data_IF_173709731896
#
_entry.id   IF_173709731896
#
_cell.length_a   1.000
_cell.length_b   1.000
_cell.length_c   1.000
_cell.angle_alpha   90.00
_cell.angle_beta   90.00
_cell.angle_gamma   90.00
#
_symmetry.space_group_name_H-M   'P 1'
#
loop_
_entity.id
_entity.type
_entity.pdbx_description
1 polymer ?
#
# COMPACT_ATOMS: atom_id res chain seq x y z
N UNK A 1 -71.72 20.26 31.45
CA UNK A 1 -70.61 19.32 32.09
C UNK A 1 -70.62 18.34 31.01
N UNK A 2 -69.54 18.31 29.77
CA UNK A 2 -68.74 17.22 29.51
C UNK A 2 -69.38 15.74 29.26
N UNK A 3 -68.58 15.35 27.90
CA UNK A 3 -67.67 15.40 27.29
C UNK A 3 -68.26 14.56 26.21
N UNK A 4 -66.68 15.13 24.86
CA UNK A 4 -67.04 14.39 23.28
C UNK A 4 -66.46 13.08 23.12
N UNK A 5 -67.24 12.42 22.16
CA UNK A 5 -66.80 11.80 21.23
C UNK A 5 -65.13 10.99 20.79
N UNK A 6 -64.95 10.03 20.56
CA UNK A 6 -64.22 9.96 19.50
C UNK A 6 -64.45 7.88 18.53
N UNK A 7 -64.94 8.40 17.39
CA UNK A 7 -65.43 7.27 16.90
C UNK A 7 -63.96 6.82 15.94
N UNK A 8 -64.15 5.39 15.77
CA UNK A 8 -64.05 4.92 13.88
C UNK A 8 -62.41 4.69 14.23
N UNK A 9 -62.41 3.38 14.73
CA UNK A 9 -61.96 1.90 13.67
C UNK A 9 -60.94 1.77 12.64
N UNK A 10 -60.37 0.92 12.91
CA UNK A 10 -59.79 -0.12 11.62
C UNK A 10 -58.41 0.37 11.11
N UNK A 11 -57.63 -0.17 12.09
CA UNK A 11 -56.11 -0.61 11.49
C UNK A 11 -55.96 -2.00 10.96
N UNK A 12 -55.20 -2.12 9.99
CA UNK A 12 -55.14 -3.60 9.32
C UNK A 12 -55.40 -4.15 7.60
N UNK A 13 -55.02 -3.27 6.77
CA UNK A 13 -55.00 -4.27 5.63
C UNK A 13 -54.12 -4.23 4.72
N UNK A 14 -52.94 -4.45 4.38
CA UNK A 14 -51.70 -4.68 3.47
C UNK A 14 -51.78 -4.42 2.27
N UNK A 15 -51.16 -2.77 1.18
CA UNK A 15 -50.60 -3.25 0.19
C UNK A 15 -49.90 -2.82 -0.50
N UNK A 16 -48.36 -3.49 -1.08
CA UNK A 16 -47.42 -2.47 -1.48
C UNK A 16 -47.65 -1.87 -2.66
N UNK A 17 -46.82 -0.70 -3.01
CA UNK A 17 -47.41 -0.06 -4.30
C UNK A 17 -46.11 0.82 -3.98
N UNK A 18 -45.20 1.05 -4.76
CA UNK A 18 -44.60 2.46 -5.01
C UNK A 18 -43.02 2.71 -4.51
N UNK A 19 -41.95 1.58 -3.93
CA UNK A 19 -41.01 1.99 -3.41
C UNK A 19 -40.24 3.06 -4.59
N UNK A 20 -40.60 4.31 -4.46
CA UNK A 20 -39.64 5.64 -4.29
C UNK A 20 -38.91 5.66 -3.34
N UNK A 21 -37.77 5.27 -3.21
CA UNK A 21 -36.66 5.46 -1.91
C UNK A 21 -36.90 7.02 -1.40
N UNK A 22 -37.40 7.64 -0.36
CA UNK A 22 -37.04 8.56 0.06
C UNK A 22 -35.62 7.96 1.09
N UNK A 23 -34.83 8.66 0.57
CA UNK A 23 -33.56 8.40 1.43
C UNK A 23 -33.82 9.67 2.39
N UNK A 24 -34.15 8.77 3.86
CA UNK A 24 -34.31 9.47 4.63
C UNK A 24 -33.28 10.44 5.38
N UNK A 25 -32.30 9.75 5.23
CA UNK A 25 -30.50 10.43 5.51
C UNK A 25 -29.64 11.96 5.65
N UNK A 26 -30.21 12.56 4.48
CA UNK A 26 -29.87 13.79 3.92
C UNK A 26 -30.50 15.15 3.91
N UNK A 27 -31.68 14.78 4.01
CA UNK A 27 -32.44 15.81 3.97
C UNK A 27 -32.69 16.62 2.07
N UNK A 28 -32.36 15.68 1.29
CA UNK A 28 -32.58 15.83 -0.21
C UNK A 28 -33.56 15.32 -0.46
N UNK A 29 -34.30 16.03 -1.46
CA UNK A 29 -35.47 15.42 -2.69
C UNK A 29 -35.37 15.83 -3.84
N UNK A 30 -35.83 15.15 -4.96
CA UNK A 30 -35.71 15.89 -6.25
C UNK A 30 -36.56 16.21 -6.63
N UNK A 31 -35.94 17.58 -7.23
CA UNK A 31 -36.65 18.99 -7.57
C UNK A 31 -37.47 18.32 -9.07
N UNK A 32 -38.61 19.11 -9.95
CA UNK A 32 -39.22 18.72 -10.79
C UNK A 32 -38.05 18.46 -12.33
N UNK A 33 -36.79 18.93 -12.41
CA UNK A 33 -35.93 18.81 -13.27
C UNK A 33 -34.83 17.76 -13.25
N UNK A 34 -35.23 16.83 -12.25
CA UNK A 34 -34.85 15.65 -11.70
C UNK A 34 -33.25 15.60 -10.76
N UNK A 35 -33.24 17.10 -10.40
CA UNK A 35 -32.29 17.67 -9.63
C UNK A 35 -32.31 16.86 -7.92
N UNK A 36 -31.13 16.62 -7.26
CA UNK A 36 -30.93 16.74 -5.89
C UNK A 36 -31.29 17.65 -5.40
N UNK A 37 -31.98 18.37 -4.08
CA UNK A 37 -32.18 19.83 -4.01
C UNK A 37 -32.40 19.44 -2.04
N UNK A 38 -32.32 20.68 -1.40
CA UNK A 38 -32.30 20.18 0.01
C UNK A 38 -34.14 20.40 0.47
N UNK A 39 -34.35 20.05 0.69
CA UNK A 39 -35.60 19.84 0.94
C UNK A 39 -36.66 21.35 1.44
N UNK A 40 -35.46 22.37 2.43
CA UNK A 40 -35.74 23.55 2.59
C UNK A 40 -35.28 24.68 1.86
N UNK A 41 -35.16 24.49 -0.01
CA UNK A 41 -34.76 25.54 -0.42
C UNK A 41 -35.76 26.32 -0.80
N UNK A 42 -36.02 27.20 -0.66
CA UNK A 42 -37.07 27.84 -1.38
C UNK A 42 -37.66 28.16 -2.27
N UNK A 43 -38.71 27.94 -3.07
CA UNK A 43 -39.19 27.56 -4.59
C UNK A 43 -38.32 28.40 -4.98
N UNK A 44 -37.74 28.55 -6.59
CA UNK A 44 -36.95 29.17 -7.46
C UNK A 44 -37.92 30.29 -8.05
N UNK A 45 -37.16 31.69 -7.75
CA UNK A 45 -37.99 32.37 -8.34
C UNK A 45 -38.68 32.35 -9.56
N UNK A 46 -40.28 33.12 -9.67
CA UNK A 46 -40.68 32.62 -11.14
C UNK A 46 -39.54 33.77 -12.08
N UNK A 47 -39.00 33.22 -13.04
CA UNK A 47 -38.19 33.85 -13.66
C UNK A 47 -38.72 34.68 -14.98
N UNK A 48 -38.43 35.78 -14.14
CA UNK A 48 -38.86 36.93 -15.50
C UNK A 48 -37.90 36.51 -17.14
N UNK A 49 -38.49 36.40 -17.36
CA UNK A 49 -38.14 36.24 -18.93
C UNK A 49 -37.26 37.21 -19.39
N UNK A 50 -36.79 38.05 -19.91
CA UNK A 50 -35.94 39.26 -20.52
C UNK A 50 -34.97 39.78 -19.57
N UNK A 51 -34.42 39.07 -18.92
CA UNK A 51 -32.53 39.70 -19.06
C UNK A 51 -31.70 38.31 -19.92
N UNK A 52 -30.76 39.62 -20.87
CA UNK A 52 -29.47 39.03 -21.06
C UNK A 52 -29.03 38.27 -20.44
N UNK A 53 -28.40 36.95 -20.39
CA UNK A 53 -27.77 36.12 -19.55
C UNK A 53 -26.34 37.18 -18.85
N UNK A 54 -26.08 37.51 -18.30
CA UNK A 54 -24.58 37.81 -18.07
C UNK A 54 -23.69 37.43 -18.59
N UNK A 55 -22.42 38.14 -18.75
CA UNK A 55 -21.85 37.32 -20.00
C UNK A 55 -20.78 36.94 -19.06
N UNK A 56 -21.06 35.64 -18.82
CA UNK A 56 -19.91 34.77 -18.24
C UNK A 56 -18.39 34.29 -18.90
N UNK A 57 -17.64 35.00 -17.86
CA UNK A 57 -16.07 34.96 -18.51
C UNK A 57 -16.17 33.06 -18.91
N UNK A 58 -15.47 33.29 -20.11
CA UNK A 58 -15.07 31.97 -20.13
C UNK A 58 -14.45 30.48 -18.88
N UNK A 59 -14.96 29.87 -18.51
CA UNK A 59 -14.30 29.10 -17.09
C UNK A 59 -12.65 28.77 -17.42
N UNK A 60 -11.67 29.09 -16.89
CA UNK A 60 -10.31 29.05 -17.21
C UNK A 60 -10.26 27.38 -17.82
N UNK A 61 -9.32 26.84 -18.44
CA UNK A 61 -9.22 25.89 -19.11
C UNK A 61 -8.84 24.61 -18.49
N UNK A 62 -10.30 24.14 -18.00
CA UNK A 62 -10.20 22.76 -17.37
C UNK A 62 -9.20 21.74 -17.72
N UNK A 63 -8.96 22.07 -19.13
CA UNK A 63 -7.56 20.88 -19.47
C UNK A 63 -6.65 21.00 -19.35
N UNK A 64 -5.88 22.05 -18.76
CA UNK A 64 -4.51 22.46 -18.67
C UNK A 64 -4.76 21.64 -17.27
N UNK A 65 -5.46 22.20 -16.38
CA UNK A 65 -5.07 21.48 -14.61
C UNK A 65 -5.15 19.87 -14.55
N UNK A 66 -5.97 19.26 -15.54
CA UNK A 66 -6.05 17.89 -15.74
C UNK A 66 -4.75 17.24 -16.33
N UNK A 67 -3.97 17.97 -16.88
CA UNK A 67 -2.88 17.67 -17.87
C UNK A 67 -1.68 17.84 -16.63
N UNK A 68 -1.64 18.73 -16.28
CA UNK A 68 -0.17 19.22 -15.07
C UNK A 68 -0.93 17.74 -13.77
N UNK A 69 -1.89 17.08 -13.23
CA UNK A 69 -1.94 16.32 -12.77
C UNK A 69 -1.70 15.05 -12.81
N UNK A 70 -1.58 14.94 -14.48
CA UNK A 70 -1.52 12.96 -14.94
C UNK A 70 0.19 13.53 -14.87
N UNK A 71 0.52 14.67 -15.54
CA UNK A 71 2.42 14.91 -15.65
C UNK A 71 3.34 14.82 -14.48
N UNK A 72 2.48 14.85 -13.25
CA UNK A 72 2.83 14.80 -11.96
C UNK A 72 2.66 13.54 -11.40
N UNK A 73 1.74 12.80 -11.53
CA UNK A 73 1.40 11.09 -11.21
C UNK A 73 2.68 10.13 -11.97
N UNK A 74 3.14 10.44 -13.78
CA UNK A 74 4.08 9.97 -14.19
C UNK A 74 5.16 10.21 -13.53
N UNK A 75 5.44 11.02 -13.73
CA UNK A 75 6.63 11.70 -13.09
C UNK A 75 6.85 11.19 -11.47
N UNK A 76 5.79 10.82 -10.36
CA UNK A 76 5.72 10.48 -9.36
C UNK A 76 5.91 9.04 -9.87
N UNK A 77 5.14 8.07 -10.42
CA UNK A 77 5.70 6.62 -10.98
C UNK A 77 7.18 6.60 -11.36
N UNK A 78 7.89 7.57 -11.83
CA UNK A 78 9.19 7.18 -12.55
C UNK A 78 10.10 7.86 -11.23
N UNK A 79 9.57 8.70 -10.68
CA UNK A 79 10.85 8.63 -9.43
C UNK A 79 10.87 7.40 -8.39
N UNK A 80 9.52 7.17 -8.14
CA UNK A 80 9.47 5.82 -7.47
C UNK A 80 10.06 4.19 -8.30
N UNK A 81 9.97 4.29 -9.74
CA UNK A 81 10.91 3.01 -10.47
C UNK A 81 12.32 3.62 -10.08
N UNK A 82 12.73 4.42 -10.56
CA UNK A 82 14.22 5.01 -10.22
C UNK A 82 15.11 4.47 -8.72
N UNK A 83 13.56 5.08 -7.75
CA UNK A 83 14.54 4.71 -5.90
C UNK A 83 14.64 3.28 -5.88
N UNK A 84 13.97 2.66 -6.33
CA UNK A 84 13.31 1.45 -6.11
C UNK A 84 14.61 0.27 -6.92
N UNK A 85 14.81 0.68 -8.03
CA UNK A 85 15.97 0.28 -9.08
C UNK A 85 17.26 0.65 -8.37
N UNK A 86 17.91 1.60 -8.28
CA UNK A 86 18.80 1.97 -7.26
C UNK A 86 18.79 1.60 -5.71
N UNK A 87 17.56 1.32 -5.04
CA UNK A 87 18.02 0.13 -3.74
C UNK A 87 17.99 -1.45 -4.27
N UNK A 88 17.43 -1.70 -4.68
CA UNK A 88 17.91 -3.19 -5.49
C UNK A 88 19.21 -3.42 -6.13
N UNK A 89 19.76 -2.34 -6.42
CA UNK A 89 21.35 -2.58 -7.32
C UNK A 89 22.23 -2.53 -6.09
N UNK A 90 21.79 -1.19 -5.34
CA UNK A 90 22.95 -1.33 -3.80
C UNK A 90 22.55 -2.62 -3.26
N UNK A 91 21.31 -2.89 -2.78
CA UNK A 91 21.80 -4.30 -1.91
C UNK A 91 22.28 -5.58 -2.94
N UNK A 92 22.10 -5.58 -4.39
CA UNK A 92 22.75 -6.51 -4.94
C UNK A 92 23.83 -6.90 -4.76
N UNK A 93 24.43 -5.55 -5.04
CA UNK A 93 26.39 -5.08 -4.62
C UNK A 93 26.88 -5.19 -3.41
N UNK A 94 25.66 -4.82 -2.78
CA UNK A 94 26.16 -5.44 -0.97
C UNK A 94 26.31 -6.82 -0.38
N UNK A 95 25.10 -7.42 -0.78
CA UNK A 95 25.08 -9.22 -1.18
C UNK A 95 26.54 -9.50 -1.68
N UNK A 96 26.74 -8.99 -2.85
CA UNK A 96 27.83 -9.74 -3.53
C UNK A 96 28.91 -9.79 -3.04
N UNK A 97 29.13 -8.23 -1.78
CA UNK A 97 30.50 -8.18 -1.69
C UNK A 97 30.66 -8.96 -0.25
N UNK A 98 29.86 -9.47 0.48
CA UNK A 98 29.73 -9.99 1.55
C UNK A 98 29.48 -11.36 1.25
N UNK A 99 29.36 -11.91 0.34
CA UNK A 99 29.88 -13.40 -0.32
C UNK A 99 30.67 -13.33 -0.24
N UNK A 100 31.78 -12.62 -1.25
CA UNK A 100 33.11 -12.95 -1.49
C UNK A 100 33.86 -12.71 -0.33
N UNK A 101 33.84 -12.10 0.65
CA UNK A 101 34.25 -11.29 1.85
C UNK A 101 34.36 -12.61 2.84
N UNK A 102 32.84 -13.56 2.88
CA UNK A 102 33.11 -14.91 2.97
C UNK A 102 33.58 -15.82 2.84
N UNK A 103 33.57 -16.12 1.74
CA UNK A 103 34.42 -17.13 0.73
C UNK A 103 35.89 -16.57 1.08
N UNK A 104 36.64 -15.37 0.69
CA UNK A 104 38.00 -15.62 1.56
C UNK A 104 38.29 -15.95 2.60
N UNK A 105 37.46 -15.00 3.96
CA UNK A 105 37.83 -15.36 5.17
C UNK A 105 37.71 -16.98 5.37
N UNK A 106 36.55 -17.70 5.02
CA UNK A 106 36.40 -18.93 5.34
C UNK A 106 37.83 -19.80 4.77
N UNK A 107 38.67 -19.47 3.17
CA UNK A 107 39.95 -19.69 2.80
C UNK A 107 40.81 -19.48 4.08
N UNK A 108 40.61 -18.12 3.97
CA UNK A 108 41.86 -18.30 5.22
C UNK A 108 41.79 -19.06 6.69
N UNK A 109 40.73 -19.33 6.97
CA UNK A 109 40.23 -19.81 8.49
C UNK A 109 40.86 -21.67 8.40
N UNK A 110 40.38 -21.89 6.49
CA UNK A 110 40.53 -24.08 6.43
C UNK A 110 42.36 -23.67 6.02
N UNK A 111 43.20 -22.49 5.51
CA UNK A 111 44.42 -22.83 5.57
C UNK A 111 45.26 -22.60 7.11
N UNK A 112 44.54 -22.20 7.76
CA UNK A 112 45.12 -21.76 9.22
C UNK A 112 44.89 -23.63 10.09
N UNK A 113 43.63 -23.27 9.34
CA UNK A 113 43.40 -24.91 10.09
C UNK A 113 44.42 -26.27 9.82
N UNK A 114 44.38 -25.78 8.15
CA UNK A 114 45.19 -26.86 7.64
C UNK A 114 46.88 -27.10 8.36
N UNK A 115 47.49 -25.94 8.37
CA UNK A 115 48.91 -25.06 8.95
C UNK A 115 48.95 -26.34 10.72
N UNK A 116 47.71 -25.75 11.39
CA UNK A 116 47.51 -26.47 12.17
C UNK A 116 47.82 -27.88 12.59
N UNK A 117 46.99 -28.77 11.55
CA UNK A 117 46.73 -30.18 11.40
C UNK A 117 48.32 -30.56 11.16
N UNK A 118 48.99 -30.24 10.01
CA UNK A 118 50.28 -30.27 9.64
C UNK A 118 51.19 -30.63 10.84
N UNK A 119 51.06 -29.04 11.73
CA UNK A 119 52.09 -29.26 12.28
C UNK A 119 51.39 -30.33 14.12
N UNK A 120 50.40 -30.69 14.07
CA UNK A 120 50.34 -32.04 14.99
C UNK A 120 50.57 -33.11 14.30
N UNK A 121 49.99 -33.60 13.30
CA UNK A 121 50.75 -34.49 12.82
C UNK A 121 52.23 -34.65 12.74
N UNK A 122 53.01 -33.77 12.79
CA UNK A 122 54.27 -33.86 13.20
C UNK A 122 54.65 -33.62 14.12
N UNK A 123 53.95 -33.41 15.25
CA UNK A 123 54.41 -33.61 17.02
C UNK A 123 53.76 -35.43 17.16
N UNK A 124 52.79 -35.81 16.55
CA UNK A 124 52.60 -37.20 17.03
C UNK A 124 53.69 -38.06 16.21
N UNK A 125 54.27 -38.26 14.96
CA UNK A 125 55.05 -38.64 14.34
C UNK A 125 56.42 -38.41 14.94
N UNK A 126 56.78 -37.18 15.69
CA UNK A 126 57.75 -37.30 16.36
C UNK A 126 57.82 -38.13 17.18
N UNK A 127 56.91 -38.14 18.30
CA UNK A 127 56.57 -38.88 19.46
C UNK A 127 56.41 -40.39 19.52
N UNK A 128 56.07 -41.09 17.98
CA UNK A 128 56.27 -41.93 17.80
C UNK A 128 57.49 -42.78 16.88
N UNK A 129 58.14 -41.62 16.49
CA UNK A 129 59.49 -42.50 16.41
C UNK A 129 60.27 -42.30 17.77
N UNK A 130 60.39 -41.77 18.56
CA UNK A 130 61.48 -41.77 19.67
C UNK A 130 60.76 -42.05 20.93
N UNK A 131 59.39 -42.16 21.51
CA UNK A 131 58.86 -42.86 22.38
C UNK A 131 57.99 -43.97 21.66
N UNK A 132 57.45 -44.64 20.52
CA UNK A 132 57.13 -45.80 20.07
C UNK A 132 57.84 -46.67 20.63
N UNK A 133 57.06 -48.48 20.91
CA UNK A 133 57.64 -49.43 21.04
C UNK A 133 58.83 -49.92 20.32
N UNK A 134 60.19 -49.51 20.27
CA UNK A 134 61.06 -50.30 19.41
C UNK A 134 60.68 -51.56 19.61
N UNK A 135 60.64 -52.09 18.56
CA UNK A 135 60.79 -53.24 18.44
C UNK A 135 61.75 -54.48 18.92
N UNK A 136 61.94 -55.14 19.95
CA UNK A 136 62.99 -55.49 20.45
C UNK A 136 63.32 -56.59 19.66
N UNK A 137 65.08 -56.53 18.94
CA UNK A 137 65.81 -57.43 18.72
C UNK A 137 67.16 -57.21 19.37
N UNK A 138 66.81 -58.01 20.58
CA UNK A 138 67.97 -58.38 21.77
C UNK A 138 67.95 -59.36 21.64
N UNK A 139 69.12 -60.13 20.32
CA UNK A 139 70.05 -61.49 20.20
C UNK A 139 70.43 -61.66 21.58
#
# INVERSE_FOLDING_TARGET
MAESTKRLRVRGSSSTAGGRGVIQSFGLTKNADNRWVHRNSPPPPPQHQNQPPPQLQPPPPLLQQQSSSFDDVMRGINDLRTFFGDRFNTLNESMNARFEQLELNMGDRFDTIDARVEHVEHDIDYLRRHFGPHGGSSS
#
